data_IF_121178078017
#
_entry.id   IF_121178078017
#
_cell.length_a   1.000
_cell.length_b   1.000
_cell.length_c   1.000
_cell.angle_alpha   90.00
_cell.angle_beta   90.00
_cell.angle_gamma   90.00
#
_symmetry.space_group_name_H-M   'P 1'
#
loop_
_entity.id
_entity.type
_entity.pdbx_description
1 polymer ?
#
# COMPACT_ATOMS: atom_id res chain seq x y z
N UNK A 1 -11.62 -6.33 -17.74
CA UNK A 1 -10.33 -6.11 -16.41
C UNK A 1 -11.48 -6.11 -15.33
N UNK A 2 -11.23 -6.98 -14.04
CA UNK A 2 -11.58 -6.79 -12.73
C UNK A 2 -10.90 -6.27 -12.50
N UNK A 3 -12.04 -5.17 -11.85
CA UNK A 3 -11.59 -3.42 -11.06
C UNK A 3 -10.75 -4.08 -9.45
N UNK A 4 -9.13 -4.03 -9.45
CA UNK A 4 -8.98 -4.40 -8.32
C UNK A 4 -9.40 -3.94 -7.26
N UNK A 5 -9.60 -4.84 -5.96
CA UNK A 5 -9.89 -4.45 -5.07
C UNK A 5 -8.71 -3.48 -3.93
N UNK A 6 -9.28 -2.14 -4.09
CA UNK A 6 -8.21 -1.41 -3.49
C UNK A 6 -8.77 -0.77 -1.90
N UNK A 7 -9.56 -1.33 -1.33
CA UNK A 7 -9.97 -1.18 -0.09
C UNK A 7 -10.42 0.26 -0.03
N UNK A 8 -10.24 0.88 -0.90
CA UNK A 8 -10.81 2.53 -0.72
C UNK A 8 -10.11 3.47 -0.34
N UNK A 9 -9.80 4.66 0.03
CA UNK A 9 -9.25 5.73 0.55
C UNK A 9 -8.53 5.05 1.56
N UNK A 10 -7.13 5.39 1.98
CA UNK A 10 -6.31 5.23 2.85
C UNK A 10 -6.69 5.60 4.17
N UNK A 11 -7.19 7.07 4.05
CA UNK A 11 -7.74 8.25 4.95
C UNK A 11 -8.84 8.96 4.31
N UNK A 12 -10.03 7.93 4.78
CA UNK A 12 -11.86 8.47 4.09
C UNK A 12 -11.87 10.18 4.57
N UNK A 13 -12.16 10.75 3.90
CA UNK A 13 -12.83 12.34 4.23
C UNK A 13 -14.16 11.95 3.78
N UNK A 14 -14.90 12.67 4.71
CA UNK A 14 -16.38 12.60 4.17
C UNK A 14 -16.66 14.08 3.80
N UNK A 15 -17.38 13.88 2.79
CA UNK A 15 -17.77 15.25 1.51
C UNK A 15 -18.86 15.86 2.55
N UNK A 16 -18.18 17.24 2.81
CA UNK A 16 -19.17 17.98 3.10
C UNK A 16 -19.29 19.29 2.18
N UNK A 17 -20.35 20.49 2.42
CA UNK A 17 -20.45 21.56 1.97
C UNK A 17 -19.33 22.12 1.51
N UNK A 18 -18.32 21.94 2.59
CA UNK A 18 -17.06 22.59 2.97
C UNK A 18 -16.04 22.20 2.11
N UNK A 19 -15.49 20.76 1.74
CA UNK A 19 -14.89 20.12 1.20
C UNK A 19 -15.52 19.34 0.08
N UNK A 20 -16.65 19.66 -0.53
CA UNK A 20 -17.06 19.00 -1.52
C UNK A 20 -16.65 19.83 -3.37
N UNK A 21 -16.03 20.70 -2.92
CA UNK A 21 -15.27 21.59 -3.86
C UNK A 21 -13.71 21.33 -4.31
N UNK A 22 -13.46 20.33 -3.08
CA UNK A 22 -11.80 20.00 -2.89
C UNK A 22 -12.32 18.25 -3.54
N UNK A 23 -11.49 17.71 -4.40
CA UNK A 23 -12.04 16.09 -4.30
C UNK A 23 -11.20 15.91 -3.03
N UNK A 24 -12.00 15.69 -2.32
CA UNK A 24 -11.60 14.71 -0.92
C UNK A 24 -11.55 13.54 -0.94
N UNK A 25 -11.40 12.48 -2.03
CA UNK A 25 -11.39 11.54 -2.48
C UNK A 25 -9.71 11.36 -3.44
N UNK A 26 -8.89 12.71 -3.04
CA UNK A 26 -7.36 12.46 -3.70
C UNK A 26 -6.52 11.68 -2.52
N UNK A 27 -5.65 10.96 -3.17
CA UNK A 27 -4.55 10.34 -2.58
C UNK A 27 -4.17 8.90 -2.44
N UNK A 28 -3.70 8.48 -1.64
CA UNK A 28 -3.61 6.79 -1.83
C UNK A 28 -4.89 5.54 -1.42
N UNK A 29 -4.97 4.47 -1.68
CA UNK A 29 -5.72 3.96 -1.22
C UNK A 29 -5.15 3.33 0.10
N UNK A 30 -5.99 2.05 0.11
CA UNK A 30 -5.54 0.99 1.31
C UNK A 30 -4.78 0.26 1.12
N UNK A 31 -4.61 -0.18 -0.64
CA UNK A 31 -4.11 -0.84 -0.73
C UNK A 31 -2.16 -0.47 -1.11
N UNK A 32 -2.17 0.88 -1.65
CA UNK A 32 -0.94 1.13 -1.63
C UNK A 32 -0.25 1.83 -0.18
N UNK A 33 -1.11 1.94 0.39
CA UNK A 33 -0.74 2.46 1.76
C UNK A 33 -0.10 1.06 2.95
N UNK A 34 -1.15 0.05 2.45
CA UNK A 34 -0.83 -1.47 3.37
C UNK A 34 0.37 -1.88 2.51
N UNK A 35 0.82 -1.40 1.32
CA UNK A 35 2.24 -2.15 0.60
C UNK A 35 3.34 -1.01 0.84
N UNK A 36 3.14 0.39 1.00
CA UNK A 36 4.09 1.22 1.70
C UNK A 36 4.64 0.74 3.32
N UNK A 37 3.47 0.74 3.72
CA UNK A 37 3.90 -0.08 5.18
C UNK A 37 4.65 -1.42 5.09
N UNK A 38 4.58 -1.92 4.15
CA UNK A 38 5.31 -3.56 3.96
C UNK A 38 6.41 -3.09 3.57
N UNK A 39 6.56 -2.14 2.91
CA UNK A 39 7.78 -1.71 1.61
C UNK A 39 8.75 -1.28 2.85
N UNK A 40 8.38 -0.20 3.72
CA UNK A 40 9.24 0.41 4.84
C UNK A 40 9.63 -0.70 5.76
N UNK A 41 9.19 -1.59 6.55
CA UNK A 41 9.35 -2.51 7.37
C UNK A 41 9.95 -3.69 6.43
N UNK A 42 10.05 -3.84 5.11
CA UNK A 42 11.25 -4.58 4.43
C UNK A 42 12.62 -4.38 4.21
N UNK A 43 12.38 -3.01 3.81
CA UNK A 43 13.87 -2.22 3.85
C UNK A 43 14.48 -2.06 4.41
N UNK A 44 13.91 -1.84 5.70
CA UNK A 44 14.00 -1.42 7.05
C UNK A 44 15.03 -2.92 7.87
N UNK A 45 14.89 -3.49 7.63
CA UNK A 45 15.46 -5.42 8.03
C UNK A 45 16.34 -6.07 7.39
N UNK A 46 17.04 -5.69 7.05
CA UNK A 46 18.22 -6.48 5.72
C UNK A 46 19.47 -6.22 7.15
N UNK A 47 19.84 -6.66 7.28
CA UNK A 47 21.29 -7.08 8.26
C UNK A 47 22.35 -6.53 7.30
N UNK A 48 23.34 -5.76 7.95
CA UNK A 48 24.79 -5.28 7.15
C UNK A 48 25.47 -6.45 6.45
N UNK A 49 25.62 -7.72 6.76
CA UNK A 49 25.97 -9.31 6.41
C UNK A 49 24.82 -9.26 4.85
N UNK A 50 23.89 -8.81 4.50
CA UNK A 50 23.24 -8.67 3.19
C UNK A 50 23.21 -7.77 2.71
N UNK A 51 23.37 -8.29 1.54
CA UNK A 51 23.38 -6.88 0.54
C UNK A 51 21.53 -6.45 -0.21
N UNK A 52 21.76 -5.45 0.45
CA UNK A 52 19.98 -4.04 0.29
C UNK A 52 19.65 -4.56 -1.24
N UNK A 53 18.19 -4.49 -1.43
CA UNK A 53 17.67 -5.47 -2.32
C UNK A 53 17.31 -4.22 -3.88
N UNK A 54 17.32 -2.89 -3.38
CA UNK A 54 17.73 -2.08 -4.13
C UNK A 54 18.92 -2.02 -4.89
N UNK A 55 20.03 -2.01 -4.05
CA UNK A 55 21.14 -2.13 -4.87
C UNK A 55 22.03 -3.57 -5.28
N UNK A 56 20.92 -4.42 -5.16
CA UNK A 56 21.36 -5.77 -5.58
C UNK A 56 20.33 -5.90 -7.03
N UNK A 57 19.37 -4.93 -7.19
CA UNK A 57 18.25 -4.78 -8.60
C UNK A 57 17.43 -5.43 -8.45
N UNK A 58 16.53 -5.96 -7.29
CA UNK A 58 15.76 -7.12 -7.00
C UNK A 58 14.53 -5.30 -6.76
N UNK A 59 14.39 -4.16 -7.18
CA UNK A 59 13.18 -3.36 -6.82
C UNK A 59 11.84 -3.86 -7.06
N UNK A 60 11.98 -4.37 -7.96
CA UNK A 60 10.72 -4.97 -8.68
C UNK A 60 9.72 -6.08 -8.08
N UNK A 61 10.44 -6.92 -7.30
CA UNK A 61 10.15 -8.19 -6.35
C UNK A 61 9.84 -7.53 -5.19
N UNK A 62 10.36 -6.74 -4.88
CA UNK A 62 10.20 -5.79 -3.28
C UNK A 62 9.06 -5.45 -4.19
N UNK A 63 8.70 -4.18 -4.52
CA UNK A 63 7.37 -3.90 -4.65
C UNK A 63 6.43 -4.77 -4.85
N UNK A 64 6.67 -5.58 -5.85
CA UNK A 64 5.43 -7.16 -6.16
C UNK A 64 5.10 -7.72 -4.66
N UNK A 65 5.68 -8.17 -4.08
CA UNK A 65 5.89 -8.96 -2.76
C UNK A 65 5.00 -7.75 -1.68
N UNK A 66 5.66 -6.42 -1.41
CA UNK A 66 4.66 -5.64 -0.67
C UNK A 66 3.15 -5.15 -1.14
N UNK A 67 2.99 -5.43 -2.37
CA UNK A 67 1.41 -5.28 -2.64
C UNK A 67 0.92 -6.76 -2.41
N UNK A 68 1.55 -7.92 -2.31
CA UNK A 68 0.93 -9.27 -1.85
C UNK A 68 0.55 -9.47 -0.68
N UNK A 69 1.35 -8.68 0.23
CA UNK A 69 0.99 -8.50 1.60
C UNK A 69 -0.03 -7.44 1.57
N UNK A 70 -0.42 -6.23 1.27
CA UNK A 70 -1.35 -5.58 1.49
C UNK A 70 -2.43 -6.62 0.61
N UNK A 71 -2.54 -7.78 -0.25
CA UNK A 71 -3.81 -7.55 -0.63
C UNK A 71 -4.41 -8.97 -0.08
N UNK A 72 -3.15 -9.33 0.78
CA UNK A 72 -3.46 -9.80 2.11
C UNK A 72 -4.18 -9.68 2.89
N UNK A 73 -3.99 -8.57 3.52
CA UNK A 73 -4.24 -7.53 4.46
C UNK A 73 -5.87 -7.02 4.31
N UNK A 74 -6.57 -6.65 2.84
CA UNK A 74 -7.14 -6.43 2.46
C UNK A 74 -8.51 -8.04 2.49
N UNK A 75 -7.66 -9.01 2.01
CA UNK A 75 -8.44 -10.05 2.16
C UNK A 75 -8.93 -10.43 3.46
N UNK A 76 -8.00 -10.20 4.27
CA UNK A 76 -8.05 -10.72 5.93
C UNK A 76 -9.30 -9.50 6.55
N UNK A 77 -9.25 -8.64 6.29
CA UNK A 77 -10.33 -7.59 6.88
C UNK A 77 -11.92 -7.37 6.14
N UNK A 78 -12.05 -8.23 5.16
CA UNK A 78 -13.49 -8.79 4.56
C UNK A 78 -13.76 -10.04 5.44
N UNK A 79 -12.84 -10.78 5.39
CA UNK A 79 -13.41 -11.91 6.18
C UNK A 79 -14.19 -11.50 7.48
N UNK A 80 -13.70 -10.53 8.09
CA UNK A 80 -14.07 -9.92 9.42
C UNK A 80 -15.62 -9.12 9.41
#
# INVERSE_FOLDING_TARGET
>A
MSKKNDGGYAFPMEATDATAWRDCNQGMTLRDYFAAKALSGWLASYPESCTHPIVAGNADEVAKHSYMLADAMLRAREAS
#
